data_IF_894749515646
#
_entry.id   IF_894749515646
#
_cell.length_a   1.000
_cell.length_b   1.000
_cell.length_c   1.000
_cell.angle_alpha   90.00
_cell.angle_beta   90.00
_cell.angle_gamma   90.00
#
_symmetry.space_group_name_H-M   'P 1'
#
loop_
_entity.id
_entity.type
_entity.pdbx_description
1 polymer ?
#
# COMPACT_ATOMS: atom_id res chain seq x y z
N UNK A 1 7.15 -9.14 -23.94
CA UNK A 1 5.28 -9.28 -23.65
C UNK A 1 4.78 -8.31 -22.88
N UNK A 2 3.50 -7.54 -23.83
CA UNK A 2 3.06 -6.10 -22.92
C UNK A 2 3.13 -6.49 -21.81
N UNK A 3 3.14 -6.23 -20.37
CA UNK A 3 2.70 -6.30 -19.10
C UNK A 3 1.85 -5.47 -18.96
N UNK A 4 0.24 -5.84 -19.47
CA UNK A 4 -0.84 -5.01 -19.56
C UNK A 4 -1.66 -5.78 -18.47
N UNK A 5 -1.39 -6.70 -17.36
CA UNK A 5 -1.93 -6.93 -15.97
C UNK A 5 -2.30 -5.91 -15.26
N UNK A 6 -2.97 -5.70 -14.31
CA UNK A 6 -3.45 -5.04 -13.75
C UNK A 6 -2.85 -6.03 -12.41
N UNK A 7 -2.18 -5.70 -11.42
CA UNK A 7 -1.84 -6.08 -10.04
C UNK A 7 -2.53 -5.55 -8.43
N UNK A 8 -3.36 -6.17 -8.30
CA UNK A 8 -4.11 -5.48 -6.72
C UNK A 8 -3.33 -6.01 -5.44
N UNK A 9 -2.49 -5.30 -4.90
CA UNK A 9 -2.47 -5.53 -3.29
C UNK A 9 -2.97 -5.01 -2.27
N UNK A 10 -3.88 -5.51 -1.49
CA UNK A 10 -4.57 -5.04 -0.28
C UNK A 10 -4.32 -5.47 0.78
N UNK A 11 -3.84 -4.75 1.87
CA UNK A 11 -3.80 -4.62 3.29
C UNK A 11 -4.83 -3.83 4.24
N UNK A 12 -5.39 -5.07 4.70
CA UNK A 12 -6.48 -4.60 6.03
C UNK A 12 -5.65 -4.95 7.39
N UNK A 13 -6.73 -3.80 8.28
CA UNK A 13 -5.94 -3.96 9.77
C UNK A 13 -5.41 -2.55 10.23
N UNK A 14 -5.19 -2.41 11.10
CA UNK A 14 -4.63 -1.32 12.22
C UNK A 14 -4.08 -0.21 11.71
N UNK A 15 -3.23 -1.19 10.88
CA UNK A 15 -1.78 -0.89 10.84
C UNK A 15 -1.46 -0.73 9.09
N UNK A 16 -2.86 -0.91 8.48
CA UNK A 16 -2.80 -0.67 7.16
C UNK A 16 -2.12 0.44 5.82
N UNK A 17 -2.85 1.16 6.25
CA UNK A 17 -2.11 2.73 6.11
C UNK A 17 -0.09 3.14 6.33
N UNK A 18 -0.16 2.45 7.37
CA UNK A 18 1.44 2.76 8.00
C UNK A 18 2.27 2.04 7.28
N UNK A 19 1.82 0.45 7.24
CA UNK A 19 2.54 -0.45 6.44
C UNK A 19 2.59 0.13 4.92
N UNK A 20 1.26 0.52 4.25
CA UNK A 20 1.84 0.97 2.98
C UNK A 20 2.32 2.21 2.53
N UNK A 21 2.50 3.18 3.54
CA UNK A 21 2.81 4.16 3.20
C UNK A 21 4.37 4.63 2.77
N UNK A 22 5.41 3.58 4.00
CA UNK A 22 6.59 3.92 3.32
C UNK A 22 6.60 4.02 1.61
N UNK A 23 6.15 2.82 1.19
CA UNK A 23 6.21 2.44 -0.37
C UNK A 23 6.06 3.86 -1.36
N UNK A 24 5.27 4.51 -0.59
CA UNK A 24 4.56 5.37 -1.49
C UNK A 24 4.87 7.00 -1.51
N UNK A 25 4.94 7.88 -3.10
CA UNK A 25 5.52 9.34 -2.55
C UNK A 25 3.58 9.77 -3.23
N UNK A 26 3.63 10.84 -2.95
CA UNK A 26 2.22 11.58 -3.29
C UNK A 26 2.11 13.21 -2.76
N UNK A 27 1.11 13.65 -3.67
CA UNK A 27 1.11 15.19 -3.26
C UNK A 27 0.71 15.08 -1.98
N UNK A 28 -0.08 14.43 -1.13
CA UNK A 28 -0.22 14.17 0.26
C UNK A 28 0.10 13.10 0.93
N UNK A 29 0.28 12.90 2.49
CA UNK A 29 0.15 11.86 3.26
C UNK A 29 -1.27 10.65 2.99
N UNK A 30 0.00 9.52 2.71
CA UNK A 30 -1.82 9.01 2.90
C UNK A 30 -2.56 8.54 4.25
N UNK A 31 -2.40 8.96 4.99
CA UNK A 31 -3.58 9.42 6.06
C UNK A 31 -4.61 10.15 5.87
N UNK A 32 -4.01 10.79 5.13
CA UNK A 32 -4.75 12.26 4.70
C UNK A 32 -5.93 12.00 3.06
N UNK A 33 -5.81 11.06 2.71
CA UNK A 33 -6.43 10.61 1.76
C UNK A 33 -7.82 10.49 1.84
N UNK A 34 -8.89 11.08 1.19
CA UNK A 34 -10.39 10.99 1.39
C UNK A 34 -10.22 8.93 1.18
N UNK A 35 -11.36 8.59 2.01
CA UNK A 35 -11.72 7.36 1.84
C UNK A 35 -12.50 7.17 0.41
N UNK A 36 -12.64 6.07 0.13
CA UNK A 36 -12.89 5.17 -0.95
C UNK A 36 -12.57 6.59 -2.64
N UNK A 37 -11.38 7.26 -2.58
CA UNK A 37 -11.06 7.64 -3.49
C UNK A 37 -9.93 7.63 -3.76
N UNK A 38 -9.67 6.74 -5.17
CA UNK A 38 -8.13 6.38 -5.88
C UNK A 38 -7.83 7.81 -6.14
N UNK A 39 -6.50 7.52 -6.04
CA UNK A 39 -5.12 8.85 -6.05
C UNK A 39 -4.36 8.45 -7.05
N UNK A 40 -3.83 8.81 -7.56
CA UNK A 40 -2.34 8.76 -8.21
C UNK A 40 -0.95 8.64 -7.32
N UNK A 41 -0.26 7.68 -7.08
CA UNK A 41 0.90 7.49 -6.42
C UNK A 41 1.93 6.93 -7.07
N UNK A 42 3.44 7.33 -6.57
CA UNK A 42 4.94 6.57 -6.86
C UNK A 42 5.08 5.49 -6.39
N UNK A 43 5.00 4.58 -6.47
CA UNK A 43 5.80 3.12 -5.86
C UNK A 43 7.26 3.65 -5.67
N UNK A 44 7.36 3.39 -4.60
CA UNK A 44 9.26 3.49 -4.92
C UNK A 44 9.37 2.56 -3.60
N UNK A 45 11.07 2.58 -4.23
CA UNK A 45 11.98 1.62 -2.90
C UNK A 45 12.12 2.38 -1.73
N UNK A 46 12.10 2.02 -0.89
CA UNK A 46 11.93 2.49 0.79
C UNK A 46 13.31 2.65 1.34
N UNK A 47 14.50 2.08 0.53
CA UNK A 47 15.85 2.19 1.21
C UNK A 47 16.57 3.05 -0.03
N UNK A 48 16.30 3.37 -1.35
CA UNK A 48 16.69 3.78 -2.45
C UNK A 48 16.64 5.13 -2.74
N UNK A 49 15.02 5.11 -2.52
CA UNK A 49 13.52 6.25 -3.41
C UNK A 49 13.90 5.70 -4.80
N UNK A 50 14.12 5.12 -4.92
CA UNK A 50 14.31 4.74 -6.74
C UNK A 50 12.29 4.44 -7.05
N UNK A 51 12.41 5.06 -8.04
CA UNK A 51 11.06 5.18 -8.92
C UNK A 51 10.69 3.77 -9.63
N UNK A 52 10.15 2.61 -8.71
CA UNK A 52 9.32 1.29 -8.88
C UNK A 52 8.36 1.51 -9.72
N UNK A 53 7.23 2.24 -9.85
CA UNK A 53 6.20 1.96 -10.61
C UNK A 53 5.24 3.39 -10.66
N UNK A 54 4.24 3.59 -11.31
CA UNK A 54 3.04 4.89 -10.92
C UNK A 54 1.93 3.96 -10.96
N UNK A 55 0.98 3.90 -9.90
CA UNK A 55 0.51 3.28 -9.57
C UNK A 55 -1.04 4.39 -9.23
N UNK A 56 -2.36 3.74 -8.91
CA UNK A 56 -3.13 3.99 -7.85
C UNK A 56 -3.51 3.37 -6.49
N UNK A 57 -3.60 4.57 -5.65
CA UNK A 57 -4.20 3.99 -4.45
C UNK A 57 -5.44 4.31 -3.77
N UNK A 58 -6.26 3.53 -3.37
CA UNK A 58 -7.57 3.39 -2.59
C UNK A 58 -7.14 3.27 -0.69
N UNK A 59 -7.91 4.18 0.10
CA UNK A 59 -7.93 3.85 1.35
C UNK A 59 -9.19 4.09 1.35
N UNK A 60 -9.36 2.95 2.10
CA UNK A 60 -11.13 2.37 3.10
C UNK A 60 -10.85 2.87 4.46
N UNK A 61 -11.49 3.45 4.71
CA UNK A 61 -11.48 3.74 6.50
C UNK A 61 -12.25 3.08 7.22
N UNK A 62 -12.53 2.34 8.33
CA UNK A 62 -13.15 1.65 8.85
C UNK A 62 -13.90 2.66 9.34
N UNK A 63 -15.26 2.54 10.04
CA UNK A 63 -15.88 0.67 9.59
C UNK A 63 -16.50 0.79 8.18
N UNK A 64 -16.42 1.61 7.61
CA UNK A 64 -16.70 1.60 5.77
C UNK A 64 -15.82 0.54 5.07
N UNK A 65 -15.26 -0.23 5.29
CA UNK A 65 -14.93 -0.98 4.46
C UNK A 65 -15.10 -2.64 4.24
N UNK A 66 -14.72 -3.21 3.63
CA UNK A 66 -15.12 -4.93 3.28
C UNK A 66 -14.77 -5.69 4.44
N UNK A 67 -13.85 -5.23 5.49
CA UNK A 67 -13.33 -5.99 6.48
C UNK A 67 -13.87 -5.65 7.74
N UNK A 68 -14.69 -3.84 7.75
CA UNK A 68 -14.85 -3.24 9.19
C UNK A 68 -13.10 -2.81 9.57
N UNK A 69 -12.69 -2.52 9.04
CA UNK A 69 -11.19 -2.34 9.31
C UNK A 69 -10.41 -1.32 8.32
N UNK A 70 -9.70 -0.48 8.54
CA UNK A 70 -8.49 0.10 7.53
C UNK A 70 -8.29 -0.81 6.60
N UNK A 71 -8.29 -0.03 5.42
CA UNK A 71 -7.94 -0.44 4.25
C UNK A 71 -7.70 -0.29 3.12
N UNK A 72 -5.87 -0.36 2.66
CA UNK A 72 -4.95 0.27 1.83
C UNK A 72 -5.57 -0.79 0.38
N UNK A 73 -5.53 -0.42 -0.79
CA UNK A 73 -5.70 -1.41 -2.07
C UNK A 73 -4.71 0.09 -3.01
N UNK A 74 -3.81 -1.11 -3.68
CA UNK A 74 -3.04 -0.76 -4.25
C UNK A 74 -2.40 -1.31 -5.51
N UNK A 75 -3.04 -1.12 -7.24
CA UNK A 75 -3.38 -1.05 -8.04
C UNK A 75 -1.95 -0.68 -8.87
N UNK A 76 -1.12 -1.47 -9.34
CA UNK A 76 -0.02 -1.54 -9.88
C UNK A 76 0.08 -1.98 -11.17
N UNK A 77 0.97 -2.12 -12.43
CA UNK A 77 1.34 -2.95 -13.41
C UNK A 77 1.78 -4.30 -12.64
N UNK A 78 1.19 -5.21 -13.11
CA UNK A 78 0.79 -6.33 -12.85
C UNK A 78 2.18 -7.62 -13.24
N UNK A 79 3.22 -6.85 -13.26
CA UNK A 79 4.75 -7.51 -13.27
C UNK A 79 4.98 -8.34 -12.47
N UNK A 80 5.06 -10.21 -12.35
CA UNK A 80 5.39 -10.41 -10.98
C UNK A 80 6.75 -10.30 -10.38
N UNK A 81 7.54 -9.54 -10.59
CA UNK A 81 8.53 -9.22 -10.27
C UNK A 81 8.28 -7.68 -9.07
N UNK A 82 7.58 -6.88 -9.51
CA UNK A 82 6.69 -6.18 -9.11
C UNK A 82 6.02 -6.43 -7.86
N UNK A 83 4.82 -7.50 -8.02
CA UNK A 83 4.08 -7.18 -7.18
C UNK A 83 4.88 -8.39 -6.08
N UNK A 84 5.66 -9.41 -5.84
CA UNK A 84 6.60 -9.85 -5.34
C UNK A 84 7.74 -8.91 -4.47
N UNK A 85 8.03 -8.12 -4.86
CA UNK A 85 8.89 -6.98 -3.97
C UNK A 85 7.93 -6.11 -3.39
N UNK A 86 7.35 -5.67 -3.71
CA UNK A 86 5.83 -5.34 -3.03
C UNK A 86 5.47 -5.56 -1.51
N UNK A 87 5.02 -7.50 -1.91
CA UNK A 87 4.54 -7.97 -1.23
C UNK A 87 5.83 -8.50 0.32
N UNK A 88 7.07 -8.32 -0.17
CA UNK A 88 8.17 -8.55 1.24
C UNK A 88 8.68 -7.67 1.38
N UNK A 89 8.44 -6.45 0.91
CA UNK A 89 8.76 -5.09 1.78
C UNK A 89 7.38 -4.58 2.67
N UNK A 90 6.46 -4.72 2.53
CA UNK A 90 5.35 -4.95 3.31
C UNK A 90 5.32 -5.88 4.41
N UNK A 91 5.95 -7.14 3.89
CA UNK A 91 6.47 -8.14 5.10
C UNK A 91 7.26 -7.34 6.45
N UNK A 92 8.34 -6.98 6.06
CA UNK A 92 9.21 -6.39 6.74
C UNK A 92 9.24 -5.26 7.09
N UNK A 93 8.30 -4.43 7.14
CA UNK A 93 7.80 -3.59 7.13
C UNK A 93 6.58 -3.55 8.49
N UNK A 94 5.95 -4.78 8.48
CA UNK A 94 4.97 -5.14 9.64
C UNK A 94 6.00 -6.14 10.72
N UNK A 95 7.12 -7.12 10.00
CA UNK A 95 8.27 -7.67 11.38
C UNK A 95 8.59 -6.71 12.14
N UNK A 96 9.09 -5.16 11.64
CA UNK A 96 10.07 -4.40 12.51
C UNK A 96 9.23 -3.58 13.41
N UNK A 97 7.58 -3.67 13.38
CA UNK A 97 6.51 -3.22 14.32
C UNK A 97 7.00 -3.67 15.36
N UNK A 98 7.14 -2.83 16.65
CA UNK A 98 6.83 -3.70 18.43
C UNK A 98 5.43 -4.08 18.22
N UNK A 99 5.14 -5.58 18.46
CA UNK A 99 3.57 -5.46 18.86
C UNK A 99 3.39 -4.97 19.72
N UNK A 100 2.43 -4.27 19.44
CA UNK A 100 1.37 -3.25 20.29
C UNK A 100 0.76 -4.39 21.17
N UNK A 101 1.56 -3.91 22.98
CA UNK A 101 0.63 -5.62 23.58
C UNK A 101 -0.69 -5.05 23.53
N UNK A 102 -1.90 -5.80 23.42
CA UNK A 102 -3.70 -5.45 23.77
C UNK A 102 -3.68 -5.00 25.38
N UNK A 103 -3.91 -4.27 25.55
CA UNK A 103 -4.29 -3.81 26.80
C UNK A 103 -5.79 -4.27 27.05
#
# INVERSE_FOLDING_TARGET
MGESAIGVIRVSGPDAIATVAPLLRSASPLADFPSHALRRVRVIDPKTDELLDDALCAVMRAPRSSTGEDVVELSCHGSPALLRLLMLSMADSISRRPRRSRS
#
